data_IF_252722887734
#
_entry.id   IF_252722887734
#
_cell.length_a   1.000
_cell.length_b   1.000
_cell.length_c   1.000
_cell.angle_alpha   90.00
_cell.angle_beta   90.00
_cell.angle_gamma   90.00
#
_symmetry.space_group_name_H-M   'P 1'
#
loop_
_entity.id
_entity.type
_entity.pdbx_description
1 polymer ?
#
# COMPACT_ATOMS: atom_id res chain seq x y z
N UNK A 1 -0.94 -1.89 8.09
CA UNK A 1 -2.49 -1.97 7.86
C UNK A 1 -2.74 -3.64 7.71
N UNK A 2 -2.37 -4.24 6.96
CA UNK A 2 -2.47 -5.83 6.91
C UNK A 2 -2.36 -6.69 7.99
N UNK A 3 -1.27 -6.65 8.12
CA UNK A 3 -0.65 -7.55 9.81
C UNK A 3 -1.16 -7.32 10.54
N UNK A 4 -1.19 -5.76 11.19
CA UNK A 4 -1.91 -5.57 12.53
C UNK A 4 -3.61 -6.16 12.39
N UNK A 5 -4.02 -6.31 10.85
CA UNK A 5 -5.41 -6.09 10.93
C UNK A 5 -5.92 -8.07 11.16
N UNK A 6 -4.54 -8.61 10.07
CA UNK A 6 -4.61 -10.08 10.53
C UNK A 6 -4.24 -10.59 12.03
N UNK A 7 -3.38 -10.06 12.58
CA UNK A 7 -3.10 -10.37 13.71
C UNK A 7 -3.69 -10.03 15.11
N UNK A 8 -4.53 -9.04 14.71
CA UNK A 8 -5.47 -8.64 15.75
C UNK A 8 -4.89 -8.18 17.02
N UNK A 9 -5.43 -8.67 18.29
CA UNK A 9 -4.55 -8.81 19.00
C UNK A 9 -4.00 -9.57 19.78
N UNK A 10 -3.75 -10.40 18.82
CA UNK A 10 -1.82 -11.27 19.23
C UNK A 10 -0.97 -10.26 18.58
N UNK A 11 -0.93 -9.22 18.10
CA UNK A 11 -0.03 -8.25 17.23
C UNK A 11 0.93 -7.69 18.75
N UNK A 12 2.10 -7.89 18.54
CA UNK A 12 3.32 -7.06 19.59
C UNK A 12 3.57 -5.91 19.58
N UNK A 13 2.83 -5.23 18.82
CA UNK A 13 2.84 -3.88 18.70
C UNK A 13 1.80 -2.99 19.96
N UNK A 14 2.80 -1.93 19.97
CA UNK A 14 2.24 -1.70 20.86
C UNK A 14 1.17 -0.07 20.01
N UNK A 15 1.24 0.24 18.97
CA UNK A 15 0.79 1.00 17.65
C UNK A 15 1.88 1.23 16.60
N UNK A 16 0.77 1.45 16.04
CA UNK A 16 1.36 1.36 14.07
C UNK A 16 0.83 2.71 13.36
N UNK A 17 1.48 3.00 12.36
CA UNK A 17 1.27 4.42 10.99
C UNK A 17 1.82 3.97 10.04
N UNK A 18 0.61 4.10 9.15
CA UNK A 18 0.57 4.19 7.87
C UNK A 18 0.45 5.37 7.12
N UNK A 19 1.65 5.63 5.75
CA UNK A 19 1.22 6.36 5.08
C UNK A 19 1.49 6.32 3.88
N UNK A 20 0.55 6.86 3.73
CA UNK A 20 0.47 6.25 1.38
C UNK A 20 0.07 5.04 1.46
N UNK A 21 -0.35 4.61 2.59
CA UNK A 21 -0.37 2.70 1.78
C UNK A 21 -1.84 2.33 0.74
N UNK A 22 -1.23 1.64 -0.34
CA UNK A 22 -2.10 1.30 -1.27
C UNK A 22 -3.29 -0.02 -0.41
N UNK A 23 -4.52 1.07 0.01
CA UNK A 23 -5.58 -0.01 1.08
C UNK A 23 -6.41 -0.54 0.23
N UNK A 24 -6.37 -0.32 -1.01
CA UNK A 24 -7.03 -1.06 -2.67
C UNK A 24 -5.82 -1.14 -3.51
N UNK A 25 -5.29 -2.27 -3.64
CA UNK A 25 -4.09 -2.82 -4.54
C UNK A 25 -4.88 -2.76 -5.89
N UNK A 26 -6.05 -3.16 -6.32
CA UNK A 26 -6.73 -3.22 -7.19
C UNK A 26 -7.38 -1.54 -8.28
N UNK A 27 -7.09 -0.79 -7.06
CA UNK A 27 -7.59 0.48 -7.45
C UNK A 27 -6.24 1.21 -7.86
N UNK A 28 -4.99 0.62 -7.15
CA UNK A 28 -3.59 1.83 -6.89
C UNK A 28 -2.89 1.04 -8.19
N UNK A 29 -3.13 -0.13 -8.47
CA UNK A 29 -2.72 -0.56 -9.67
C UNK A 29 -3.13 -0.53 -11.19
N UNK A 30 -4.54 0.14 -11.14
CA UNK A 30 -5.27 0.57 -12.56
C UNK A 30 -4.36 2.00 -12.54
N UNK A 31 -4.68 2.55 -11.17
CA UNK A 31 -4.23 4.50 -11.49
C UNK A 31 -3.20 4.25 -11.70
N UNK A 32 -2.11 3.41 -11.29
CA UNK A 32 -0.70 3.48 -11.73
C UNK A 32 -0.35 3.06 -13.24
N UNK A 33 -1.06 2.62 -13.73
CA UNK A 33 -1.23 2.04 -15.44
C UNK A 33 -1.63 3.30 -16.17
N UNK A 34 -2.27 4.19 -15.44
CA UNK A 34 -2.92 5.72 -16.43
C UNK A 34 -1.76 6.36 -17.15
N UNK A 35 -2.26 6.44 -17.97
CA UNK A 35 -1.26 7.63 -18.74
C UNK A 35 -0.50 8.81 -18.05
N UNK A 36 -0.87 9.45 -17.48
CA UNK A 36 -0.40 10.45 -16.09
C UNK A 36 0.78 9.89 -15.58
N UNK A 37 0.81 8.98 -15.10
CA UNK A 37 1.35 7.94 -14.25
C UNK A 37 2.50 6.95 -14.78
N UNK A 38 2.98 7.25 -16.48
CA UNK A 38 3.31 6.75 -17.15
C UNK A 38 5.04 6.34 -16.88
N UNK A 39 5.29 7.21 -16.10
CA UNK A 39 6.47 7.12 -16.02
C UNK A 39 6.95 6.21 -14.70
N UNK A 40 6.28 6.44 -14.03
CA UNK A 40 6.14 5.96 -12.51
C UNK A 40 6.24 4.29 -12.68
N UNK A 41 5.29 4.37 -13.20
CA UNK A 41 4.75 2.72 -13.45
C UNK A 41 6.13 2.23 -14.59
N UNK A 42 6.25 3.05 -15.32
CA UNK A 42 7.88 1.78 -15.99
C UNK A 42 8.65 1.99 -14.85
N UNK A 43 8.85 2.76 -14.23
CA UNK A 43 10.31 2.59 -13.29
C UNK A 43 9.83 1.59 -12.19
N UNK A 44 8.89 1.28 -11.51
CA UNK A 44 8.79 0.61 -10.46
C UNK A 44 8.24 -0.63 -11.28
N UNK A 45 7.27 -1.26 -12.42
CA UNK A 45 7.71 -2.58 -13.37
C UNK A 45 8.94 -2.62 -13.77
N UNK A 46 10.44 -2.18 -13.86
CA UNK A 46 11.24 -2.15 -14.13
C UNK A 46 12.16 -2.66 -12.99
N UNK A 47 12.19 -2.02 -11.90
CA UNK A 47 11.90 -2.02 -10.47
C UNK A 47 12.16 -3.78 -10.31
N UNK A 48 10.67 -4.02 -9.99
CA UNK A 48 10.13 -5.38 -9.81
C UNK A 48 10.47 -6.55 -10.37
N UNK A 49 10.80 -6.24 -11.80
CA UNK A 49 11.74 -7.24 -12.83
C UNK A 49 12.78 -7.36 -12.72
N UNK A 50 13.95 -6.63 -12.59
CA UNK A 50 15.32 -6.51 -12.30
C UNK A 50 15.35 -7.36 -10.61
N UNK A 51 14.58 -6.80 -9.76
CA UNK A 51 14.55 -7.85 -7.91
C UNK A 51 14.18 -9.10 -8.63
N UNK A 52 13.34 -9.39 -8.99
CA UNK A 52 12.55 -10.78 -9.39
C UNK A 52 13.61 -11.70 -10.06
N UNK A 53 14.30 -11.08 -11.35
CA UNK A 53 14.94 -11.65 -11.81
C UNK A 53 16.54 -11.64 -11.50
N UNK A 54 16.77 -11.39 -10.41
CA UNK A 54 17.91 -10.97 -9.39
C UNK A 54 18.95 -12.39 -9.57
N UNK A 55 20.22 -12.13 -8.74
CA UNK A 55 21.23 -13.62 -9.06
C UNK A 55 20.38 -14.31 -7.45
N UNK A 56 20.48 -15.18 -7.80
CA UNK A 56 20.18 -16.32 -6.93
C UNK A 56 18.53 -16.73 -7.16
N UNK A 57 17.53 -16.22 -7.88
CA UNK A 57 16.41 -16.26 -7.90
C UNK A 57 16.06 -17.63 -8.32
N UNK A 58 15.27 -18.56 -7.39
CA UNK A 58 14.95 -19.80 -7.78
C UNK A 58 13.59 -19.48 -8.75
N UNK A 59 13.25 -19.55 -10.07
CA UNK A 59 12.64 -19.20 -10.60
C UNK A 59 12.62 -20.80 -12.12
N UNK A 60 10.95 -21.21 -12.40
CA UNK A 60 11.16 -22.01 -13.04
C UNK A 60 11.13 -21.37 -14.89
N UNK A 61 11.58 -21.94 -15.50
CA UNK A 61 11.36 -21.18 -17.23
C UNK A 61 10.27 -20.63 -17.56
N UNK A 62 9.02 -20.64 -17.09
CA UNK A 62 7.78 -20.39 -17.31
C UNK A 62 7.66 -19.01 -16.80
N UNK A 63 8.11 -19.10 -15.22
CA UNK A 63 8.26 -17.91 -14.32
C UNK A 63 9.24 -16.49 -14.86
N UNK A 64 10.18 -17.19 -15.60
CA UNK A 64 11.50 -16.37 -16.08
C UNK A 64 10.85 -15.60 -17.34
N UNK A 65 10.16 -16.50 -18.25
CA UNK A 65 9.59 -16.00 -19.18
C UNK A 65 8.44 -14.98 -19.20
N UNK A 66 6.87 -15.13 -17.94
CA UNK A 66 6.56 -14.29 -17.92
C UNK A 66 6.79 -13.06 -17.35
N UNK A 67 7.94 -12.97 -16.20
CA UNK A 67 8.53 -11.53 -15.70
C UNK A 67 9.13 -10.51 -17.07
N UNK A 68 9.63 -11.62 -17.67
CA UNK A 68 10.05 -10.81 -18.88
C UNK A 68 9.17 -10.34 -19.78
N UNK A 69 8.12 -10.99 -20.50
CA UNK A 69 6.82 -11.00 -21.02
C UNK A 69 5.88 -9.30 -20.51
N UNK A 70 5.43 -9.34 -19.46
CA UNK A 70 4.75 -8.53 -18.22
C UNK A 70 5.14 -7.11 -19.23
N UNK A 71 4.38 -6.48 -19.65
CA UNK A 71 4.42 -4.60 -20.36
C UNK A 71 3.69 -3.70 -19.21
N UNK A 72 2.96 -4.22 -18.24
CA UNK A 72 1.92 -3.70 -16.90
C UNK A 72 2.48 -4.49 -15.66
N UNK A 73 1.81 -3.86 -14.52
CA UNK A 73 2.46 -4.03 -13.34
C UNK A 73 1.14 -5.41 -12.99
N UNK A 74 0.04 -4.92 -13.66
CA UNK A 74 -1.40 -6.11 -13.41
C UNK A 74 -0.89 -7.05 -14.49
N UNK A 75 0.06 -7.47 -15.84
CA UNK A 75 0.81 -8.16 -16.10
C UNK A 75 1.79 -9.26 -15.47
N UNK A 76 2.51 -8.65 -14.54
CA UNK A 76 3.84 -8.80 -13.48
C UNK A 76 3.33 -9.76 -12.71
N UNK A 77 2.13 -8.93 -12.20
CA UNK A 77 1.20 -9.68 -10.80
C UNK A 77 0.51 -11.00 -11.07
N UNK A 78 -0.01 -11.11 -12.51
CA UNK A 78 -1.00 -11.88 -13.33
C UNK A 78 -0.17 -13.68 -13.46
N UNK A 79 1.44 -13.07 -14.04
CA UNK A 79 1.98 -13.97 -14.52
C UNK A 79 2.92 -14.59 -13.68
N UNK A 80 2.93 -13.79 -12.41
CA UNK A 80 4.39 -13.79 -11.66
C UNK A 80 3.91 -14.48 -10.09
N UNK A 81 3.58 -12.69 -9.51
CA UNK A 81 3.24 -12.44 -8.26
C UNK A 81 1.91 -13.45 -7.69
N UNK A 82 0.41 -13.62 -8.43
CA UNK A 82 -0.32 -14.18 -7.93
C UNK A 82 -0.10 -15.97 -7.85
N UNK A 83 0.13 -16.45 -9.45
CA UNK A 83 0.64 -17.75 -9.45
C UNK A 83 1.79 -18.88 -7.96
N UNK A 84 2.87 -17.71 -8.12
CA UNK A 84 3.93 -18.08 -6.86
C UNK A 84 3.51 -18.12 -5.54
N UNK A 85 2.53 -17.28 -5.19
CA UNK A 85 2.23 -17.12 -3.79
C UNK A 85 0.88 -17.75 -3.99
N UNK A 86 0.27 -18.70 -5.19
CA UNK A 86 -0.98 -19.95 -4.52
C UNK A 86 -2.24 -18.98 -4.75
N UNK A 87 -2.66 -17.91 -5.32
CA UNK A 87 -3.68 -17.01 -5.95
C UNK A 87 -4.12 -17.34 -7.33
N UNK A 88 -5.31 -17.80 -7.19
CA UNK A 88 -6.08 -18.17 -8.91
C UNK A 88 -5.72 -17.18 -9.83
N UNK A 89 -6.02 -16.19 -9.39
CA UNK A 89 -5.38 -15.17 -10.66
C UNK A 89 -5.01 -13.82 -9.62
N UNK A 90 -4.71 -12.43 -10.35
CA UNK A 90 -4.51 -11.19 -9.95
C UNK A 90 -5.58 -10.62 -9.58
N UNK A 91 -6.75 -10.99 -9.61
CA UNK A 91 -8.11 -10.14 -8.75
C UNK A 91 -7.82 -10.93 -7.74
N UNK A 92 -7.74 -12.27 -7.55
CA UNK A 92 -7.97 -12.86 -6.19
C UNK A 92 -6.39 -12.51 -5.36
N UNK A 93 -5.52 -12.38 -5.82
CA UNK A 93 -4.48 -11.94 -4.64
C UNK A 93 -5.15 -10.31 -4.42
N UNK A 94 -5.36 -9.33 -5.41
CA UNK A 94 -5.78 -8.17 -5.03
C UNK A 94 -6.77 -8.32 -3.68
N UNK A 95 -7.73 -8.86 -4.18
CA UNK A 95 -8.75 -9.08 -3.13
C UNK A 95 -8.61 -9.66 -2.11
N UNK A 96 -7.86 -10.10 -2.04
CA UNK A 96 -7.21 -10.86 -0.19
C UNK A 96 -6.00 -10.27 0.27
N UNK A 97 -5.36 -8.92 0.01
CA UNK A 97 -4.32 -8.75 -0.04
C UNK A 97 -4.48 -7.30 -0.09
N UNK A 98 -5.23 -6.95 -0.25
CA UNK A 98 -5.78 -5.41 -0.09
C UNK A 98 -6.13 -5.31 1.87
N UNK A 99 -5.20 -3.93 2.02
CA UNK A 99 -5.64 -3.57 3.42
C UNK A 99 -6.61 -3.37 3.90
N UNK A 100 -7.90 -2.84 2.87
CA UNK A 100 -9.43 -2.34 3.61
C UNK A 100 -9.66 -3.60 4.26
N UNK A 101 -9.60 -4.60 3.36
CA UNK A 101 -10.31 -6.07 3.77
C UNK A 101 -10.17 -6.49 5.54
N UNK A 102 -9.08 -5.94 5.97
CA UNK A 102 -8.64 -5.97 7.43
C UNK A 102 -8.18 -4.80 8.04
N UNK A 103 -8.85 -3.83 8.16
CA UNK A 103 -8.99 -2.85 8.89
C UNK A 103 -9.89 -2.95 10.19
N UNK A 104 -10.98 -3.55 9.47
CA UNK A 104 -11.97 -3.93 10.76
C UNK A 104 -11.54 -4.78 11.74
N UNK A 105 -10.16 -5.56 11.27
CA UNK A 105 -9.18 -6.88 12.78
C UNK A 105 -8.06 -6.12 13.41
N UNK A 106 -8.29 -4.63 13.21
CA UNK A 106 -6.92 -3.76 13.96
C UNK A 106 -7.56 -3.56 15.28
N UNK A 107 -6.38 -3.92 16.33
CA UNK A 107 -6.79 -3.85 17.82
C UNK A 107 -5.55 -2.50 18.52
N UNK A 108 -4.99 -2.17 17.95
CA UNK A 108 -4.12 -0.91 18.35
C UNK A 108 -4.65 0.03 17.84
N UNK A 109 -4.06 1.15 18.53
CA UNK A 109 -3.62 2.77 17.88
C UNK A 109 -3.04 2.43 16.82
N UNK A 110 -3.78 3.17 15.77
CA UNK A 110 -3.21 2.99 14.29
C UNK A 110 -3.28 4.28 13.77
N UNK A 111 -2.42 5.34 12.95
CA UNK A 111 -2.51 6.33 12.39
C UNK A 111 -2.79 6.16 10.94
N UNK A 112 -3.57 6.50 9.92
CA UNK A 112 -3.95 6.38 8.97
C UNK A 112 -3.40 7.73 8.12
N UNK A 113 -1.85 7.90 7.16
CA UNK A 113 -1.99 8.84 6.29
C UNK A 113 -2.17 8.87 4.84
N UNK A 114 -3.31 9.67 4.33
CA UNK A 114 -3.36 9.49 3.22
C UNK A 114 -3.62 11.01 2.68
N UNK A 115 -3.18 11.42 1.54
CA UNK A 115 -3.48 12.86 1.05
C UNK A 115 -4.31 12.59 0.03
N UNK A 116 -5.04 13.27 -0.23
CA UNK A 116 -6.64 13.17 -1.09
C UNK A 116 -6.19 13.74 -2.71
N UNK A 117 -4.48 14.48 -2.65
CA UNK A 117 -4.20 14.47 -3.79
C UNK A 117 -2.99 13.82 -4.50
N UNK A 118 -2.69 12.16 -4.03
CA UNK A 118 -1.81 11.39 -4.10
C UNK A 118 -2.01 10.89 -5.34
N UNK A 119 -0.89 11.14 -6.23
CA UNK A 119 -1.16 10.50 -7.71
C UNK A 119 -1.03 9.24 -8.01
N UNK A 120 -0.20 8.06 -6.92
CA UNK A 120 -0.46 7.06 -7.28
C UNK A 120 -1.40 6.19 -6.31
N UNK A 121 -1.79 6.21 -5.05
CA UNK A 121 -3.17 5.59 -4.92
C UNK A 121 -4.10 6.68 -4.27
N UNK A 122 -5.23 5.84 -5.04
CA UNK A 122 -6.45 6.68 -5.57
C UNK A 122 -7.17 7.59 -3.52
N UNK A 123 -7.39 8.23 -3.66
CA UNK A 123 -7.80 8.54 -2.24
C UNK A 123 -9.45 7.98 -1.88
N UNK A 124 -9.85 7.85 -3.32
CA UNK A 124 -11.09 7.21 -2.99
C UNK A 124 -11.62 6.12 -1.84
N UNK A 125 -10.80 5.33 -2.27
CA UNK A 125 -10.26 4.28 -1.21
C UNK A 125 -10.23 4.53 0.27
N UNK A 126 -9.41 5.54 0.54
CA UNK A 126 -9.77 5.99 1.69
C UNK A 126 -11.15 6.81 2.02
N UNK A 127 -11.28 7.79 1.19
CA UNK A 127 -13.09 8.32 1.61
C UNK A 127 -13.96 7.85 1.25
N UNK A 128 -14.62 6.61 1.05
CA UNK A 128 -15.08 5.17 0.99
C UNK A 128 -15.65 4.39 2.11
N UNK A 129 -14.42 4.91 3.01
CA UNK A 129 -14.84 4.01 4.44
C UNK A 129 -15.19 4.67 5.34
N UNK A 130 -16.22 4.08 6.09
CA UNK A 130 -16.68 4.16 7.67
C UNK A 130 -15.47 4.77 8.52
N UNK A 131 -15.28 5.26 8.96
CA UNK A 131 -13.23 5.54 9.64
C UNK A 131 -14.53 5.40 10.77
N UNK A 132 -15.41 6.10 11.32
CA UNK A 132 -16.26 6.27 12.47
C UNK A 132 -16.53 4.75 13.12
N UNK A 133 -16.84 4.00 11.97
CA UNK A 133 -16.87 2.10 12.62
C UNK A 133 -15.93 2.13 13.11
N UNK A 134 -14.71 2.72 12.47
CA UNK A 134 -13.49 2.15 13.28
C UNK A 134 -12.63 2.87 14.80
N UNK A 135 -13.16 4.00 14.69
CA UNK A 135 -12.82 4.63 15.79
C UNK A 135 -12.69 3.92 17.52
N UNK A 136 -13.88 3.17 17.50
CA UNK A 136 -13.69 2.34 18.78
C UNK A 136 -12.31 0.96 18.35
N UNK A 137 -11.87 0.94 17.49
CA UNK A 137 -11.10 0.14 16.96
C UNK A 137 -9.88 0.87 16.32
N UNK A 138 -9.31 1.97 17.65
CA UNK A 138 -8.50 2.65 17.79
C UNK A 138 -7.60 3.04 16.08
N UNK A 139 -8.54 3.36 15.01
CA UNK A 139 -8.09 3.73 13.84
C UNK A 139 -7.96 5.07 13.69
N UNK A 140 -7.07 5.97 13.57
CA UNK A 140 -6.97 7.67 13.08
C UNK A 140 -6.70 7.71 11.88
N UNK A 141 -7.52 8.13 11.32
CA UNK A 141 -7.68 8.66 9.79
C UNK A 141 -7.06 10.14 9.84
N UNK A 142 -5.79 10.15 9.06
CA UNK A 142 -5.41 11.82 8.26
C UNK A 142 -5.52 11.55 6.82
N UNK A 143 -6.40 12.45 6.40
CA UNK A 143 -6.67 12.52 5.10
C UNK A 143 -6.68 14.07 4.50
N UNK A 144 -5.27 15.03 4.53
CA UNK A 144 -5.36 16.64 3.88
C UNK A 144 -5.64 16.41 2.39
N UNK A 145 -6.54 17.22 2.34
CA UNK A 145 -6.15 17.96 0.83
C UNK A 145 -5.18 17.78 -0.01
N UNK A 146 -3.78 18.27 0.65
CA UNK A 146 -2.57 18.21 -0.07
C UNK A 146 -1.43 17.24 0.64
N UNK A 147 -0.61 16.83 -0.14
CA UNK A 147 0.34 16.43 0.48
C UNK A 147 1.51 15.26 -0.60
N UNK A 148 0.39 14.69 -1.23
CA UNK A 148 1.03 14.19 -2.66
C UNK A 148 1.44 12.45 -2.46
N UNK A 149 2.14 11.89 -2.91
CA UNK A 149 2.71 10.02 -2.52
C UNK A 149 3.28 10.09 -0.79
N UNK A 150 4.29 11.00 -1.17
CA UNK A 150 4.88 10.80 0.56
C UNK A 150 5.46 12.42 0.69
N UNK A 151 4.98 13.21 -0.33
CA UNK A 151 5.88 14.64 -0.06
C UNK A 151 5.68 15.24 1.53
N UNK A 152 4.11 15.71 1.84
CA UNK A 152 4.10 16.16 3.12
C UNK A 152 4.54 17.19 3.55
N UNK A 153 4.93 17.75 2.77
CA UNK A 153 5.77 19.63 2.73
C UNK A 153 4.67 20.59 3.15
N UNK A 154 4.84 21.15 4.37
CA UNK A 154 4.61 22.47 5.09
C UNK A 154 5.36 23.46 4.94
N UNK A 155 4.60 25.29 4.80
CA UNK A 155 5.50 26.21 4.92
C UNK A 155 6.06 26.19 5.83
N UNK A 156 7.94 26.41 5.83
CA UNK A 156 8.54 27.09 6.73
C UNK A 156 9.21 25.56 7.56
N UNK A 157 8.91 24.14 6.80
CA UNK A 157 9.52 23.17 7.42
C UNK A 157 10.17 22.13 6.35
N UNK A 158 11.44 21.69 7.01
CA UNK A 158 12.40 21.02 6.22
C UNK A 158 12.20 19.38 5.97
N UNK A 159 11.68 19.49 6.64
CA UNK A 159 10.74 17.92 7.18
C UNK A 159 8.89 17.88 6.93
N UNK A 160 8.50 16.73 6.43
CA UNK A 160 7.46 16.24 6.21
C UNK A 160 6.44 16.16 7.22
N UNK A 161 5.25 17.05 7.67
CA UNK A 161 4.35 17.13 8.55
C UNK A 161 4.09 16.14 9.11
N UNK A 162 3.90 14.86 8.00
CA UNK A 162 3.70 13.60 8.27
C UNK A 162 4.42 12.88 9.05
N UNK A 163 5.87 12.86 9.22
CA UNK A 163 7.07 12.69 10.33
C UNK A 163 6.51 13.04 11.95
N UNK A 164 6.71 14.54 11.83
CA UNK A 164 5.95 14.73 13.42
C UNK A 164 5.04 14.07 13.78
N UNK A 165 3.42 14.22 13.04
CA UNK A 165 2.37 13.61 13.44
C UNK A 165 2.77 11.89 14.14
N UNK A 166 3.42 11.48 12.55
CA UNK A 166 3.91 10.06 12.94
C UNK A 166 4.71 9.89 14.54
N UNK A 167 5.32 10.68 14.65
CA UNK A 167 6.50 10.82 15.88
C UNK A 167 6.00 11.04 16.86
N UNK A 168 5.02 12.26 16.87
CA UNK A 168 4.05 12.28 18.06
C UNK A 168 3.00 11.06 18.61
N UNK A 169 2.25 10.08 17.22
CA UNK A 169 1.32 9.81 17.53
C UNK A 169 2.20 8.41 18.25
N UNK A 170 2.92 8.02 17.85
CA UNK A 170 3.93 7.02 17.91
C UNK A 170 4.40 7.21 19.52
N UNK A 171 5.00 8.45 19.99
CA UNK A 171 5.74 8.81 21.11
C UNK A 171 4.16 8.97 22.23
N UNK A 172 3.03 9.20 22.07
CA UNK A 172 1.76 9.20 22.70
C UNK A 172 1.57 7.49 23.26
N UNK A 173 1.67 6.34 22.56
CA UNK A 173 1.01 5.27 22.41
C UNK A 173 2.48 4.39 22.96
N UNK A 174 3.56 5.07 23.95
CA UNK A 174 4.48 3.95 23.97
C UNK A 174 3.87 3.33 25.27
#
# INVERSE_FOLDING_TARGET
>A
LFRSGEAGQDTPLAAAASVSAPIDLAATCRNLMRPCNWLSHFMLLRQMKREALGPGAALTPAERDGIRKARTLWQFDEQFTAPRNGFADVADYYARCSAMEFLGGIRIPTLVVAAQDDPWVPCAAYLGQHWSAYESLCLLPLLPEQGGHVGFHGVGSRHPWSDRAVAGFLAFHR
#
